data_IF_180014838666
#
_entry.id   IF_180014838666
#
_cell.length_a   1.000
_cell.length_b   1.000
_cell.length_c   1.000
_cell.angle_alpha   90.00
_cell.angle_beta   90.00
_cell.angle_gamma   90.00
#
_symmetry.space_group_name_H-M   'P 1'
#
loop_
_entity.id
_entity.type
_entity.pdbx_description
1 polymer ?
#
# COMPACT_ATOMS: atom_id res chain seq x y z
N UNK A 1 3.03 27.72 2.20
CA UNK A 1 1.85 26.63 1.35
C UNK A 1 2.36 25.20 1.80
N UNK A 2 1.80 24.59 2.22
CA UNK A 2 1.98 23.00 1.72
C UNK A 2 1.54 22.59 0.49
N UNK A 3 2.09 21.56 -0.34
CA UNK A 3 2.51 21.43 -1.78
C UNK A 3 1.45 20.29 -1.71
N UNK A 4 0.80 19.53 -1.10
CA UNK A 4 0.00 18.70 -1.22
C UNK A 4 -1.21 18.80 0.30
N UNK A 5 -1.66 19.88 0.28
CA UNK A 5 -2.53 20.63 1.00
C UNK A 5 -3.95 19.90 0.99
N UNK A 6 -4.42 19.20 1.48
CA UNK A 6 -5.91 18.41 1.42
C UNK A 6 -5.95 17.48 0.18
N UNK A 7 -5.04 16.99 -0.56
CA UNK A 7 -4.68 15.80 -1.57
C UNK A 7 -4.84 14.52 -0.82
N UNK A 8 -6.13 13.75 -0.81
CA UNK A 8 -5.94 12.44 -0.22
C UNK A 8 -5.26 11.44 -1.17
N UNK A 9 -4.26 10.94 -0.23
CA UNK A 9 -3.17 10.02 -0.83
C UNK A 9 -3.27 8.54 -0.09
N UNK A 10 -3.19 7.78 -0.96
CA UNK A 10 -3.46 5.95 -0.69
C UNK A 10 -1.70 5.55 -1.12
N UNK A 11 -0.88 5.00 0.26
CA UNK A 11 0.14 4.25 -0.24
C UNK A 11 0.12 2.92 0.28
N UNK A 12 0.43 2.17 -0.69
CA UNK A 12 0.50 0.30 -0.70
C UNK A 12 1.63 -0.28 -0.15
N UNK A 13 1.69 -1.26 1.04
CA UNK A 13 3.39 -1.80 1.43
C UNK A 13 3.99 -0.52 2.23
N UNK A 14 3.11 0.42 3.10
CA UNK A 14 2.83 1.13 3.79
C UNK A 14 3.24 1.00 5.08
N UNK A 15 3.07 0.15 6.02
CA UNK A 15 3.27 -0.21 7.49
C UNK A 15 4.81 -0.47 7.85
N UNK A 16 5.34 -0.43 6.91
CA UNK A 16 7.12 -0.13 7.13
C UNK A 16 7.81 -0.13 6.06
N UNK A 17 9.42 0.47 6.67
CA UNK A 17 10.59 1.02 5.17
C UNK A 17 10.05 2.38 4.47
N UNK A 18 9.99 2.00 3.06
CA UNK A 18 9.57 3.21 1.97
C UNK A 18 8.50 3.92 2.08
N UNK A 19 7.35 2.90 1.75
CA UNK A 19 5.98 3.28 2.21
C UNK A 19 5.73 4.11 3.40
N UNK A 20 5.89 3.96 4.34
CA UNK A 20 5.95 4.42 5.90
C UNK A 20 6.46 5.74 5.58
N UNK A 21 8.15 6.14 5.19
CA UNK A 21 8.15 6.83 5.03
C UNK A 21 7.89 8.36 4.26
N UNK A 22 7.22 7.63 2.43
CA UNK A 22 6.91 8.48 2.15
C UNK A 22 5.47 9.21 2.80
N UNK A 23 4.79 8.04 3.45
CA UNK A 23 3.37 8.80 3.83
C UNK A 23 3.78 9.84 4.83
N UNK A 24 4.85 9.91 5.97
CA UNK A 24 5.30 10.81 6.54
C UNK A 24 5.59 11.81 6.04
N UNK A 25 6.16 11.90 4.82
CA UNK A 25 6.61 13.00 4.09
C UNK A 25 5.32 14.00 3.00
N UNK A 26 4.36 12.97 2.75
CA UNK A 26 3.37 13.01 2.20
C UNK A 26 2.42 14.17 2.87
N UNK A 27 2.09 13.89 4.43
CA UNK A 27 1.62 14.31 5.48
C UNK A 27 2.15 15.61 5.98
N UNK A 28 3.64 15.42 5.95
CA UNK A 28 4.01 16.76 6.19
C UNK A 28 3.70 17.97 4.76
N UNK A 29 3.51 17.55 3.91
CA UNK A 29 3.25 18.72 2.14
C UNK A 29 1.30 18.57 2.48
N UNK A 30 1.22 18.60 3.50
CA UNK A 30 -0.47 18.50 3.34
C UNK A 30 -1.62 17.79 3.47
N UNK A 31 -1.12 16.71 2.50
CA UNK A 31 -1.93 15.71 2.12
C UNK A 31 -2.35 14.66 3.58
N UNK A 32 -3.83 13.94 3.01
CA UNK A 32 -4.45 13.35 3.93
C UNK A 32 -3.92 11.32 3.41
N UNK A 33 -3.48 10.72 4.78
CA UNK A 33 -3.15 9.74 4.31
C UNK A 33 -3.79 8.54 4.56
N UNK A 34 -4.09 7.47 3.43
CA UNK A 34 -4.50 6.14 3.65
C UNK A 34 -3.03 4.98 3.23
N UNK A 35 -3.21 4.46 4.09
CA UNK A 35 -2.36 2.86 4.31
C UNK A 35 -2.79 2.17 4.26
N UNK A 36 -1.77 0.79 3.59
CA UNK A 36 -2.63 -0.81 3.49
C UNK A 36 -1.22 -1.32 3.27
N UNK A 37 -1.15 -2.29 3.77
CA UNK A 37 -0.13 -3.64 4.05
C UNK A 37 -0.77 -4.81 3.85
N UNK A 38 -0.15 -6.26 3.87
CA UNK A 38 -0.61 -7.20 3.84
C UNK A 38 -0.21 -7.48 5.20
N UNK A 39 0.99 -7.32 5.79
CA UNK A 39 1.58 -7.54 7.26
C UNK A 39 0.65 -6.53 8.34
N UNK A 40 -0.47 -7.48 9.23
CA UNK A 40 -1.21 -6.40 9.68
C UNK A 40 -0.79 -5.91 11.21
N UNK A 41 0.96 -6.62 11.60
CA UNK A 41 1.34 -6.28 12.59
C UNK A 41 2.42 -5.00 12.77
N UNK A 42 2.39 -4.92 11.30
CA UNK A 42 3.39 -3.54 10.67
C UNK A 42 2.49 -2.46 10.39
N UNK A 43 0.96 -2.69 9.69
CA UNK A 43 -0.06 -1.83 9.79
C UNK A 43 -0.71 -1.49 11.05
N UNK A 44 -0.79 -2.27 11.89
CA UNK A 44 -0.99 -1.12 13.40
C UNK A 44 0.31 -0.68 14.17
N UNK A 45 1.19 -0.97 13.74
CA UNK A 45 2.10 -0.22 14.32
C UNK A 45 2.40 1.32 14.05
N UNK A 46 2.39 1.27 12.41
CA UNK A 46 2.02 2.57 11.81
C UNK A 46 1.30 3.61 12.16
N UNK A 47 -0.17 2.91 12.05
CA UNK A 47 -1.15 3.78 12.34
C UNK A 47 -1.05 4.30 13.84
N UNK A 48 -0.31 3.02 14.67
CA UNK A 48 -0.18 3.90 16.27
C UNK A 48 0.83 4.95 16.67
N UNK A 49 2.20 5.00 15.35
CA UNK A 49 2.55 6.29 15.84
C UNK A 49 2.49 7.05 14.47
N UNK A 50 1.57 7.01 14.17
CA UNK A 50 0.58 8.12 13.11
C UNK A 50 -0.89 8.19 12.95
N UNK A 51 -1.03 8.70 14.14
CA UNK A 51 -3.11 8.62 14.80
C UNK A 51 -3.63 9.33 14.06
N UNK A 52 -3.38 10.19 12.84
CA UNK A 52 -4.13 10.79 11.88
C UNK A 52 -4.49 9.60 10.65
N UNK A 53 -3.60 9.11 10.54
CA UNK A 53 -3.62 8.15 9.22
C UNK A 53 -4.56 7.05 9.44
N UNK A 54 -5.51 6.74 7.86
CA UNK A 54 -6.24 5.59 8.62
C UNK A 54 -5.53 4.44 7.46
N UNK A 55 -5.99 3.39 7.91
CA UNK A 55 -5.37 2.19 7.08
C UNK A 55 -6.52 0.63 7.16
N UNK A 56 -6.18 0.31 6.05
CA UNK A 56 -6.99 -1.10 5.53
C UNK A 56 -6.05 -2.07 5.29
N UNK A 57 -5.70 -3.37 5.92
CA UNK A 57 -5.54 -4.38 5.82
C UNK A 57 -5.46 -5.36 4.25
N UNK A 58 -4.40 -5.41 3.49
CA UNK A 58 -4.81 -5.74 2.02
C UNK A 58 -3.71 -6.33 1.29
N UNK A 59 -3.84 -7.74 1.06
CA UNK A 59 -3.14 -8.00 0.41
C UNK A 59 -3.17 -7.11 -1.09
N UNK A 60 -2.35 -6.76 -1.56
CA UNK A 60 -2.71 -6.59 -3.14
C UNK A 60 -2.85 -7.09 -4.28
N UNK A 61 -2.23 -8.39 -4.03
CA UNK A 61 -2.13 -9.53 -5.37
C UNK A 61 -3.75 -9.99 -5.27
N UNK A 62 -4.71 -9.37 -4.31
CA UNK A 62 -6.26 -9.98 -4.35
C UNK A 62 -6.98 -9.36 -4.45
N UNK A 63 -7.55 -9.61 -5.72
CA UNK A 63 -8.57 -8.63 -6.19
C UNK A 63 -9.71 -8.19 -5.12
N UNK A 64 -10.24 -9.08 -4.52
CA UNK A 64 -11.44 -9.34 -3.26
C UNK A 64 -11.11 -7.88 -2.08
N UNK A 65 -9.88 -8.19 -1.68
CA UNK A 65 -9.30 -7.43 -0.88
C UNK A 65 -8.62 -5.88 -0.91
N UNK A 66 -8.53 -5.70 -2.37
CA UNK A 66 -8.45 -4.56 -3.16
C UNK A 66 -9.89 -3.92 -3.43
N UNK A 67 -10.71 -4.10 -3.60
CA UNK A 67 -12.05 -3.98 -3.94
C UNK A 67 -12.64 -3.39 -2.43
N UNK A 68 -12.11 -4.15 -1.11
CA UNK A 68 -12.44 -3.48 0.05
C UNK A 68 -11.68 -2.93 0.65
N UNK A 69 -10.87 -2.38 -0.02
CA UNK A 69 -9.82 -1.03 0.59
C UNK A 69 -10.42 -0.13 -0.07
N UNK A 70 -10.52 -0.76 -1.57
CA UNK A 70 -11.24 1.05 -2.25
C UNK A 70 -12.52 1.73 -1.66
N UNK A 71 -13.45 0.61 -1.68
CA UNK A 71 -15.25 0.64 -0.52
C UNK A 71 -14.59 1.83 0.50
N UNK A 72 -13.87 0.91 1.79
CA UNK A 72 -13.52 1.76 2.66
C UNK A 72 -13.06 3.11 2.50
N UNK A 73 -12.26 3.05 1.40
CA UNK A 73 -11.52 4.11 1.60
C UNK A 73 -12.17 5.50 0.84
N UNK A 74 -13.37 4.70 -0.14
CA UNK A 74 -14.40 5.81 -0.86
C UNK A 74 -15.26 6.69 0.13
N UNK A 75 -15.88 5.78 1.09
CA UNK A 75 -16.92 6.22 2.31
C UNK A 75 -16.40 7.02 3.23
N UNK A 76 -14.95 6.93 3.44
CA UNK A 76 -14.69 7.34 4.72
C UNK A 76 -13.53 9.03 3.79
N UNK A 77 -12.68 8.98 2.87
CA UNK A 77 -12.40 9.67 1.85
C UNK A 77 -13.14 10.57 0.87
N UNK A 78 -14.10 10.12 0.14
CA UNK A 78 -14.67 10.09 -0.75
C UNK A 78 -14.32 10.31 -1.92
N UNK A 79 -13.06 9.97 -2.38
CA UNK A 79 -12.16 10.12 -3.52
C UNK A 79 -10.94 10.17 -2.80
N UNK A 80 -9.86 9.52 -4.12
CA UNK A 80 -8.65 10.29 -4.18
C UNK A 80 -7.77 10.67 -5.30
N UNK A 81 -6.79 11.24 -4.88
CA UNK A 81 -5.83 12.31 -5.74
C UNK A 81 -4.64 11.67 -6.51
N UNK A 82 -3.98 10.83 -5.14
CA UNK A 82 -2.83 10.45 -5.59
C UNK A 82 -2.51 8.84 -4.93
N UNK A 83 -2.27 7.88 -5.98
CA UNK A 83 -1.81 6.93 -5.57
C UNK A 83 -0.28 6.05 -5.53
N UNK A 84 0.28 6.24 -4.66
CA UNK A 84 1.74 4.94 -4.81
C UNK A 84 1.30 3.60 -4.86
N UNK A 85 1.64 2.87 -5.52
CA UNK A 85 2.19 1.57 -6.05
C UNK A 85 3.05 1.25 -5.48
N UNK A 86 3.54 1.06 -4.08
CA UNK A 86 4.89 0.82 -3.49
C UNK A 86 4.78 -0.76 -2.78
N UNK A 87 3.76 -1.37 -3.11
CA UNK A 87 3.50 -2.91 -2.38
C UNK A 87 4.25 -3.45 -3.23
N UNK A 88 5.36 -4.28 -2.98
CA UNK A 88 6.07 -5.03 -3.74
C UNK A 88 6.72 -6.13 -2.79
N UNK A 89 7.38 -7.60 -3.19
CA UNK A 89 8.14 -8.41 -3.22
C UNK A 89 9.10 -8.32 -3.73
N UNK A 90 10.63 -9.24 -3.32
CA UNK A 90 11.74 -8.97 -3.88
C UNK A 90 11.76 -10.27 -4.87
N UNK A 91 11.24 -11.65 -4.50
CA UNK A 91 10.86 -12.50 -5.09
C UNK A 91 11.91 -13.59 -4.94
N UNK A 92 12.01 -14.95 -5.46
CA UNK A 92 13.31 -15.72 -5.44
C UNK A 92 14.55 -15.44 -6.01
N UNK A 93 15.90 -15.79 -5.93
CA UNK A 93 17.16 -15.19 -6.13
C UNK A 93 17.15 -16.82 -6.57
N UNK A 94 17.25 -17.32 -7.94
CA UNK A 94 17.85 -18.38 -8.25
C UNK A 94 17.82 -18.50 -9.90
N UNK A 95 18.70 -19.40 -10.44
CA UNK A 95 18.50 -19.86 -12.07
C UNK A 95 16.62 -20.37 -12.08
N UNK A 96 16.80 -19.83 -13.26
CA UNK A 96 14.92 -19.21 -13.93
C UNK A 96 14.60 -21.48 -13.83
N UNK A 97 15.19 -22.10 -13.99
CA UNK A 97 15.14 -23.72 -13.86
C UNK A 97 14.53 -24.12 -12.78
N UNK A 98 15.33 -23.83 -11.54
CA UNK A 98 14.76 -23.79 -10.09
C UNK A 98 13.75 -23.17 -9.45
N UNK A 99 13.72 -21.83 -10.22
CA UNK A 99 12.44 -20.99 -9.52
C UNK A 99 10.71 -21.95 -9.53
N UNK A 100 10.47 -22.10 -8.17
CA UNK A 100 9.22 -22.62 -7.86
C UNK A 100 8.20 -22.04 -8.35
N UNK A 101 7.27 -22.78 -9.32
CA UNK A 101 5.90 -21.54 -10.10
C UNK A 101 5.45 -20.67 -8.88
N UNK A 102 4.67 -21.22 -7.83
CA UNK A 102 4.42 -20.89 -7.08
C UNK A 102 4.92 -19.46 -6.08
N UNK A 103 6.21 -19.53 -6.12
CA UNK A 103 7.16 -18.11 -6.05
C UNK A 103 6.97 -17.22 -6.69
N UNK A 104 6.82 -17.58 -8.26
CA UNK A 104 7.34 -16.89 -9.42
C UNK A 104 5.92 -15.95 -9.74
N UNK A 105 4.66 -17.21 -9.32
CA UNK A 105 2.86 -16.53 -9.22
C UNK A 105 2.56 -15.37 -8.09
N UNK A 106 3.87 -15.40 -6.93
CA UNK A 106 3.26 -14.76 -5.76
C UNK A 106 3.96 -13.31 -5.99
N UNK A 107 5.21 -13.46 -6.57
CA UNK A 107 6.58 -12.04 -7.21
C UNK A 107 4.97 -11.58 -8.49
N UNK A 108 4.91 -12.17 -8.83
CA UNK A 108 3.82 -11.40 -10.63
C UNK A 108 2.47 -10.79 -9.78
N UNK A 109 1.85 -12.07 -8.63
CA UNK A 109 0.78 -11.26 -8.07
C UNK A 109 0.77 -9.58 -7.33
N UNK A 110 2.24 -10.19 -6.76
CA UNK A 110 1.99 -8.60 -5.81
C UNK A 110 2.67 -7.52 -6.53
N UNK A 111 3.67 -7.85 -7.50
CA UNK A 111 4.54 -6.38 -8.09
C UNK A 111 3.77 -5.97 -9.06
N UNK A 112 2.89 -6.77 -10.13
CA UNK A 112 2.18 -6.80 -11.20
C UNK A 112 0.83 -6.57 -11.33
N UNK A 113 0.06 -7.68 -11.04
CA UNK A 113 -1.68 -7.70 -10.88
C UNK A 113 -1.80 -6.71 -9.91
N UNK A 114 -1.17 -6.93 -8.69
CA UNK A 114 -0.99 -5.71 -7.38
C UNK A 114 -1.57 -4.09 -7.96
N UNK A 115 -0.57 -4.25 -8.33
CA UNK A 115 -0.60 -2.63 -9.04
C UNK A 115 -1.54 -2.35 -10.08
N UNK A 116 -1.88 -3.33 -10.79
CA UNK A 116 -3.15 -2.99 -11.73
C UNK A 116 -4.51 -2.80 -10.92
N UNK A 117 -5.10 -3.87 -9.96
CA UNK A 117 -6.06 -4.11 -9.18
C UNK A 117 -6.05 -2.81 -8.15
N UNK A 118 -5.01 -1.83 -7.93
CA UNK A 118 -4.74 -0.16 -7.04
C UNK A 118 -5.49 0.63 -8.67
#
# INVERSE_FOLDING_TARGET
MKLLDGQRALITGAGSGIGKVMAQHFEKAGARIWICDADTNNLEQSLKENPDWNGTPCDVSDENQVDQLFKEMSDSFGGLEILVNNAGIAGPTAPVEEIDPDEWRRSVGVNLNGAFYC
#
